data_IF_919567536215
#
_entry.id   IF_919567536215
#
_cell.length_a   1.000
_cell.length_b   1.000
_cell.length_c   1.000
_cell.angle_alpha   90.00
_cell.angle_beta   90.00
_cell.angle_gamma   90.00
#
_symmetry.space_group_name_H-M   'P 1'
#
loop_
_entity.id
_entity.type
_entity.pdbx_description
1 polymer ?
#
# COMPACT_ATOMS: atom_id res chain seq x y z
N UNK A 1 25.59 -0.43 -7.63
CA UNK A 1 25.74 0.41 -7.26
C UNK A 1 25.66 0.84 -5.68
N UNK A 2 26.36 1.50 -4.66
CA UNK A 2 26.29 2.39 -3.84
C UNK A 2 26.31 3.43 -3.43
N UNK A 3 25.39 3.87 -2.51
CA UNK A 3 24.77 4.90 -1.31
C UNK A 3 25.47 4.81 -0.16
N UNK A 4 26.36 5.59 0.72
CA UNK A 4 27.09 5.34 1.79
C UNK A 4 25.59 6.39 2.58
N UNK A 5 25.68 5.77 4.11
CA UNK A 5 24.65 6.47 4.12
C UNK A 5 24.83 8.26 4.60
N UNK A 6 26.26 7.78 4.69
CA UNK A 6 26.60 9.91 5.19
C UNK A 6 26.39 11.32 4.01
N UNK A 7 25.81 10.52 3.11
CA UNK A 7 25.77 10.76 1.55
C UNK A 7 23.89 10.93 1.28
N UNK A 8 23.52 10.26 1.76
CA UNK A 8 22.13 9.80 1.82
C UNK A 8 21.07 11.17 1.51
N UNK A 9 21.78 12.12 2.50
CA UNK A 9 20.97 13.27 2.58
C UNK A 9 21.05 14.18 0.87
N UNK A 10 22.21 14.31 1.03
CA UNK A 10 23.01 15.34 -0.41
C UNK A 10 22.25 14.24 -1.50
N UNK A 11 22.58 13.03 -1.44
CA UNK A 11 21.60 12.21 -2.51
C UNK A 11 20.20 12.49 -3.02
N UNK A 12 19.18 12.57 -1.99
CA UNK A 12 18.16 13.13 -2.13
C UNK A 12 18.07 14.38 -2.48
N UNK A 13 18.75 15.00 -1.71
CA UNK A 13 18.48 16.74 -2.43
C UNK A 13 19.03 16.53 -4.11
N UNK A 14 20.14 16.36 -4.49
CA UNK A 14 20.18 16.24 -6.29
C UNK A 14 19.00 15.70 -6.70
N UNK A 15 18.02 14.53 -5.94
CA UNK A 15 17.05 13.77 -6.65
C UNK A 15 15.59 15.17 -6.76
N UNK A 16 15.85 15.87 -5.69
CA UNK A 16 14.76 16.81 -5.28
C UNK A 16 15.06 17.79 -6.37
N UNK A 17 16.08 18.36 -7.71
CA UNK A 17 16.55 18.79 -8.02
C UNK A 17 15.32 18.60 -9.89
N UNK A 18 14.93 17.75 -9.54
CA UNK A 18 14.01 17.02 -10.84
C UNK A 18 12.69 16.55 -10.67
N UNK A 19 12.32 16.13 -9.41
CA UNK A 19 11.50 15.05 -9.03
C UNK A 19 10.85 15.67 -7.46
N UNK A 20 9.22 15.45 -7.48
CA UNK A 20 9.30 15.76 -6.22
C UNK A 20 9.13 14.12 -5.63
N UNK A 21 10.61 14.84 -4.31
CA UNK A 21 10.51 13.19 -3.35
C UNK A 21 9.92 13.10 -2.34
N UNK A 22 9.47 11.61 -2.36
CA UNK A 22 8.49 11.41 -1.40
C UNK A 22 9.49 10.07 -0.86
N UNK A 23 9.27 10.34 0.84
CA UNK A 23 10.22 9.61 1.66
C UNK A 23 9.94 8.99 2.85
N UNK A 24 10.25 8.35 3.77
CA UNK A 24 9.76 7.92 4.86
C UNK A 24 10.14 9.40 5.56
N UNK A 25 9.49 9.96 6.46
CA UNK A 25 9.92 10.95 7.38
C UNK A 25 9.53 10.50 9.08
N UNK A 26 10.23 10.66 10.08
CA UNK A 26 9.52 10.26 11.88
C UNK A 26 8.90 11.44 12.50
N UNK A 27 7.76 10.84 12.56
CA UNK A 27 6.71 11.44 13.70
C UNK A 27 6.62 11.13 14.42
N UNK A 28 7.08 11.81 15.81
CA UNK A 28 7.36 11.43 17.23
C UNK A 28 7.79 10.05 17.26
N UNK A 29 6.61 9.12 17.45
CA UNK A 29 6.42 7.56 17.45
C UNK A 29 6.24 6.85 16.38
N UNK A 30 6.32 7.45 15.32
CA UNK A 30 5.70 6.55 14.30
C UNK A 30 6.51 7.22 12.67
N UNK A 31 6.34 6.43 11.98
CA UNK A 31 6.72 6.47 10.13
C UNK A 31 5.86 7.13 9.28
N UNK A 32 6.09 8.23 8.73
CA UNK A 32 4.83 8.83 7.07
C UNK A 32 5.95 8.88 6.21
N UNK A 33 5.41 8.81 5.28
CA UNK A 33 5.28 9.01 3.97
C UNK A 33 4.94 10.33 3.66
N UNK A 34 6.17 11.71 3.18
CA UNK A 34 6.02 12.90 3.30
C UNK A 34 6.76 13.46 1.78
N UNK A 35 6.71 14.57 0.92
CA UNK A 35 7.05 15.25 -0.05
C UNK A 35 8.15 15.71 1.21
N UNK A 36 9.18 15.70 0.80
CA UNK A 36 10.53 16.18 1.71
C UNK A 36 10.91 17.65 1.46
N UNK A 37 11.12 18.51 2.08
CA UNK A 37 12.03 19.68 1.61
C UNK A 37 13.62 19.52 1.70
N UNK A 38 13.81 18.54 2.55
CA UNK A 38 15.55 18.65 2.82
C UNK A 38 15.76 17.12 2.66
N UNK A 39 17.14 16.61 2.03
CA UNK A 39 17.28 14.89 2.50
C UNK A 39 17.54 14.34 3.54
N UNK A 40 17.90 15.62 4.79
CA UNK A 40 18.10 15.29 6.36
C UNK A 40 16.22 14.93 6.69
N UNK A 41 15.61 15.08 6.14
CA UNK A 41 14.16 14.62 6.94
C UNK A 41 14.04 13.45 6.25
N UNK A 42 14.52 12.56 5.71
CA UNK A 42 14.66 11.08 5.53
C UNK A 42 14.49 10.25 6.44
N UNK A 43 14.24 9.56 6.79
CA UNK A 43 14.74 8.16 7.61
C UNK A 43 14.71 6.63 7.24
N UNK A 44 15.64 5.98 6.94
CA UNK A 44 15.28 4.86 6.30
C UNK A 44 15.56 4.38 7.58
N UNK A 45 15.15 4.23 9.05
CA UNK A 45 15.65 3.74 10.05
C UNK A 45 14.07 3.47 10.31
N UNK A 46 13.30 2.04 9.93
CA UNK A 46 12.30 2.53 10.23
C UNK A 46 12.03 0.59 9.87
N UNK A 47 10.54 -0.30 10.35
CA UNK A 47 10.06 -1.07 9.65
C UNK A 47 9.02 -1.21 9.14
N UNK A 48 7.78 -0.39 9.82
CA UNK A 48 6.46 0.35 8.52
C UNK A 48 5.89 1.34 8.85
N UNK A 49 5.76 2.04 7.62
CA UNK A 49 5.16 3.44 7.77
C UNK A 49 3.52 3.57 8.25
N UNK A 50 2.83 4.19 9.51
CA UNK A 50 2.07 4.09 10.18
C UNK A 50 0.44 4.18 9.15
N UNK A 51 0.67 5.09 7.71
CA UNK A 51 -0.13 4.91 6.45
C UNK A 51 0.46 4.50 5.47
N UNK A 52 0.12 3.72 4.75
CA UNK A 52 1.06 3.18 3.33
C UNK A 52 1.50 4.17 2.61
N UNK A 53 2.27 4.53 2.31
CA UNK A 53 2.74 5.57 0.26
C UNK A 53 1.47 5.45 -0.92
N UNK A 54 0.84 4.76 -0.77
CA UNK A 54 -0.41 4.38 -1.61
C UNK A 54 -1.16 5.78 -1.37
N UNK A 55 -1.42 6.51 -0.57
CA UNK A 55 -1.94 7.83 -0.78
C UNK A 55 -1.39 9.10 -1.85
N UNK A 56 0.46 8.60 -2.06
CA UNK A 56 0.68 9.32 -3.25
C UNK A 56 0.48 9.04 -4.33
N UNK A 57 -0.36 7.97 -4.70
CA UNK A 57 -0.53 7.54 -6.11
C UNK A 57 -2.25 7.50 -6.23
N UNK A 58 -2.65 7.30 -5.16
CA UNK A 58 -4.22 6.91 -4.59
C UNK A 58 -4.70 8.02 -3.31
N UNK A 59 -4.95 9.62 -3.65
CA UNK A 59 -4.88 10.10 -2.69
C UNK A 59 -6.15 9.89 -1.47
N UNK A 60 -6.15 10.84 0.03
CA UNK A 60 -7.18 10.32 0.82
C UNK A 60 -8.22 11.50 0.17
N UNK A 61 -7.73 12.57 -0.41
CA UNK A 61 -8.61 13.45 -0.79
C UNK A 61 -8.25 13.84 -2.35
N UNK A 62 -9.12 13.78 -3.11
CA UNK A 62 -8.38 14.47 -4.60
C UNK A 62 -10.03 15.13 -5.49
N UNK A 63 -9.17 15.98 -6.03
CA UNK A 63 -10.45 17.19 -6.32
C UNK A 63 -9.90 16.44 -8.22
N UNK A 64 -11.21 15.80 -8.63
CA UNK A 64 -10.81 14.96 -9.97
C UNK A 64 -11.20 16.30 -10.75
N UNK A 65 -12.01 17.26 -10.68
CA UNK A 65 -12.26 18.23 -12.04
C UNK A 65 -12.93 19.55 -11.17
N UNK A 66 -12.90 20.54 -11.52
CA UNK A 66 -14.05 21.83 -11.60
C UNK A 66 -15.10 21.89 -11.79
N UNK A 67 -15.84 22.42 -12.06
CA UNK A 67 -17.02 23.00 -12.78
C UNK A 67 -17.47 24.53 -12.73
N UNK A 68 -18.39 25.16 -13.88
CA UNK A 68 -18.83 26.42 -13.41
C UNK A 68 -19.97 26.22 -14.38
N UNK A 69 -21.35 26.66 -14.12
CA UNK A 69 -22.41 26.65 -14.78
C UNK A 69 -22.75 28.25 -15.17
N UNK A 70 -22.10 28.67 -16.28
CA UNK A 70 -23.37 30.08 -16.58
C UNK A 70 -24.44 30.08 -17.50
N UNK A 71 -24.65 31.11 -17.88
CA UNK A 71 -25.63 31.44 -19.47
C UNK A 71 -25.24 30.77 -20.41
N UNK A 72 -23.76 31.12 -21.06
CA UNK A 72 -23.00 30.45 -21.97
C UNK A 72 -23.24 28.75 -22.16
N UNK A 73 -23.29 27.93 -21.05
CA UNK A 73 -23.22 26.42 -21.03
C UNK A 73 -22.10 25.90 -19.64
N UNK A 74 -21.54 25.19 -19.46
CA UNK A 74 -20.79 24.42 -18.27
C UNK A 74 -19.71 24.46 -18.92
N UNK A 75 -18.31 24.88 -17.83
CA UNK A 75 -17.24 24.85 -18.36
C UNK A 75 -16.61 23.47 -17.23
N UNK A 76 -16.04 22.73 -17.77
CA UNK A 76 -14.78 21.64 -16.99
C UNK A 76 -13.84 21.88 -17.44
N UNK A 77 -13.18 21.52 -16.03
CA UNK A 77 -11.85 21.78 -15.97
C UNK A 77 -10.90 20.44 -14.64
N UNK A 78 -10.29 19.85 -15.65
CA UNK A 78 -9.48 18.50 -14.89
C UNK A 78 -8.43 18.97 -14.36
N UNK A 79 -8.24 18.23 -13.01
CA UNK A 79 -6.78 18.19 -12.22
C UNK A 79 -6.24 17.06 -12.32
N UNK A 80 -5.69 16.19 -13.20
CA UNK A 80 -4.47 15.57 -13.30
C UNK A 80 -3.52 15.86 -13.13
N UNK A 81 -2.63 15.33 -11.81
CA UNK A 81 -1.29 15.67 -11.47
C UNK A 81 -0.20 14.45 -12.70
N UNK A 82 0.46 15.33 -13.09
CA UNK A 82 1.69 14.93 -14.07
C UNK A 82 2.82 14.76 -13.87
N UNK A 83 3.17 15.56 -12.28
CA UNK A 83 4.47 16.25 -12.35
C UNK A 83 5.61 14.83 -11.98
N UNK A 84 6.52 14.71 -12.44
CA UNK A 84 7.54 13.39 -11.97
C UNK A 84 7.59 13.09 -10.65
N UNK A 85 7.96 12.07 -9.89
CA UNK A 85 7.72 11.96 -8.45
C UNK A 85 9.13 10.79 -8.16
N UNK A 86 9.24 10.59 -7.30
CA UNK A 86 10.01 9.43 -6.79
C UNK A 86 9.99 9.26 -5.37
N UNK A 87 9.05 7.94 -5.10
CA UNK A 87 8.90 7.42 -3.95
C UNK A 87 10.28 6.85 -3.35
N UNK A 88 11.05 6.92 -2.42
CA UNK A 88 12.42 7.10 -1.84
C UNK A 88 12.10 5.58 -0.81
N UNK A 89 12.87 4.61 -0.66
CA UNK A 89 12.46 3.95 0.76
C UNK A 89 11.91 3.52 0.93
N UNK A 90 10.36 2.77 0.19
CA UNK A 90 9.37 1.85 0.34
C UNK A 90 9.80 0.89 0.30
N UNK A 91 8.65 0.10 1.85
CA UNK A 91 9.14 -1.53 2.07
C UNK A 91 8.58 -2.29 0.45
N UNK A 92 9.27 -3.87 0.57
CA UNK A 92 8.75 -4.17 -0.92
C UNK A 92 7.37 -4.61 -0.60
N UNK A 93 6.55 -4.86 0.55
CA UNK A 93 5.32 -5.32 0.37
C UNK A 93 4.35 -3.77 -0.09
N UNK A 94 4.85 -2.63 0.15
CA UNK A 94 4.03 -1.46 -0.49
C UNK A 94 4.21 -1.12 -2.03
N UNK A 95 5.33 -1.82 -2.38
CA UNK A 95 5.56 -1.69 -3.60
C UNK A 95 4.27 -2.62 -4.62
N UNK A 96 4.17 -4.31 -3.82
CA UNK A 96 3.70 -4.92 -4.34
C UNK A 96 2.23 -4.59 -4.46
N UNK A 97 1.43 -3.74 -3.02
CA UNK A 97 0.41 -3.82 -3.00
C UNK A 97 0.29 -2.70 -4.36
N UNK A 98 1.41 -1.78 -4.50
CA UNK A 98 0.23 -1.02 -5.70
C UNK A 98 0.64 -2.19 -7.09
N UNK A 99 1.15 -3.05 -7.15
CA UNK A 99 0.74 -3.97 -8.33
C UNK A 99 -0.57 -4.39 -8.36
N UNK A 100 -1.09 -4.67 -7.28
CA UNK A 100 -2.36 -4.90 -6.61
C UNK A 100 -3.22 -4.52 -6.93
N UNK A 101 -3.06 -2.55 -6.99
CA UNK A 101 -4.11 -1.87 -7.31
C UNK A 101 -4.02 -1.26 -8.96
N UNK A 102 -3.00 -2.04 -9.79
CA UNK A 102 -2.84 -1.62 -10.70
C UNK A 102 -3.72 -2.44 -11.45
N UNK A 103 -4.19 -3.47 -10.38
CA UNK A 103 -5.40 -4.43 -11.35
C UNK A 103 -6.81 -3.69 -10.89
N UNK A 104 -6.85 -2.84 -10.39
CA UNK A 104 -8.19 -2.32 -10.00
C UNK A 104 -8.36 -0.82 -10.66
N UNK A 105 -7.54 -0.33 -11.07
CA UNK A 105 -7.17 0.88 -11.77
C UNK A 105 -7.35 1.20 -12.94
N UNK A 106 -6.59 0.30 -13.52
CA UNK A 106 -5.59 -0.24 -15.01
C UNK A 106 -6.43 -1.68 -15.54
N UNK A 107 -7.25 -1.74 -15.66
CA UNK A 107 -7.99 -3.25 -16.46
C UNK A 107 -8.62 -2.90 -17.74
N UNK A 108 -8.67 -3.84 -18.38
CA UNK A 108 -9.83 -3.63 -19.83
C UNK A 108 -10.90 -3.31 -19.65
N UNK A 109 -11.60 -2.95 -18.41
CA UNK A 109 -12.86 -2.71 -18.39
C UNK A 109 -12.74 -1.02 -18.36
N UNK A 110 -11.71 -0.66 -16.57
CA UNK A 110 -11.82 0.64 -16.52
C UNK A 110 -10.23 0.71 -16.31
N UNK A 111 -9.86 1.88 -16.55
CA UNK A 111 -8.59 2.75 -17.10
C UNK A 111 -8.93 4.17 -16.32
N UNK A 112 -8.21 4.58 -15.07
CA UNK A 112 -8.44 5.57 -14.47
C UNK A 112 -7.24 6.64 -14.39
N UNK A 113 -7.57 7.64 -15.44
CA UNK A 113 -6.33 8.44 -15.67
C UNK A 113 -6.01 9.21 -14.74
N UNK A 114 -6.65 9.48 -13.99
CA UNK A 114 -5.91 9.89 -12.39
C UNK A 114 -4.92 9.10 -11.69
N UNK A 115 -5.11 7.93 -11.49
CA UNK A 115 -4.10 6.92 -11.14
C UNK A 115 -3.28 6.82 -11.65
N UNK A 116 -3.57 6.36 -13.04
CA UNK A 116 -2.44 6.08 -14.32
C UNK A 116 -1.19 7.05 -14.70
N UNK A 117 -1.56 8.53 -14.29
CA UNK A 117 -0.61 9.20 -14.84
C UNK A 117 0.12 9.10 -13.81
N UNK A 118 -0.47 9.46 -12.82
CA UNK A 118 0.58 9.34 -11.35
C UNK A 118 1.57 8.26 -11.29
N UNK A 119 0.81 6.95 -11.67
CA UNK A 119 1.76 5.58 -11.80
C UNK A 119 2.87 5.34 -12.34
N UNK A 120 2.64 5.68 -13.70
CA UNK A 120 3.31 6.28 -14.81
C UNK A 120 4.75 7.51 -14.66
N UNK A 121 4.36 8.39 -14.17
CA UNK A 121 4.61 9.82 -13.85
C UNK A 121 6.12 9.48 -12.00
N UNK A 122 5.75 8.20 -11.47
CA UNK A 122 6.30 8.06 -10.33
C UNK A 122 7.91 6.31 -10.56
N UNK A 123 8.92 6.96 -9.80
CA UNK A 123 9.72 6.01 -10.01
C UNK A 123 9.59 5.43 -8.52
N UNK A 124 9.50 4.28 -8.24
CA UNK A 124 9.93 3.35 -6.91
C UNK A 124 10.77 2.78 -6.59
N UNK A 125 11.27 3.41 -5.69
CA UNK A 125 12.80 2.88 -5.42
C UNK A 125 12.71 2.23 -3.75
N UNK A 126 12.45 1.20 -3.56
CA UNK A 126 12.50 0.27 -3.06
C UNK A 126 13.42 0.06 -1.06
N UNK A 127 13.40 0.17 -0.54
CA UNK A 127 13.82 -0.55 0.99
C UNK A 127 14.18 -2.07 1.28
N UNK A 128 14.73 -3.09 1.41
CA UNK A 128 14.50 -4.43 2.04
C UNK A 128 14.66 -4.59 3.11
N UNK A 129 13.47 -5.38 3.90
CA UNK A 129 13.88 -5.58 5.04
C UNK A 129 14.50 -6.48 5.69
N UNK A 130 15.45 -5.56 6.37
CA UNK A 130 16.47 -7.01 7.34
C UNK A 130 15.95 -7.35 8.81
N UNK A 131 14.71 -6.41 8.98
CA UNK A 131 14.20 -7.02 10.35
C UNK A 131 12.62 -7.04 10.16
N UNK A 132 11.90 -7.72 9.35
CA UNK A 132 10.57 -7.90 9.58
C UNK A 132 10.10 -8.00 10.60
N UNK A 133 8.16 -7.22 11.32
CA UNK A 133 7.99 -7.11 12.22
C UNK A 133 7.68 -8.70 12.86
N UNK A 134 7.09 -9.00 13.83
CA UNK A 134 6.41 -10.44 14.34
C UNK A 134 5.04 -9.91 13.40
N UNK A 135 3.67 -8.72 13.07
CA UNK A 135 2.91 -8.78 12.54
C UNK A 135 2.85 -9.36 11.08
N UNK A 136 4.00 -9.32 10.76
CA UNK A 136 4.02 -9.54 8.88
C UNK A 136 4.08 -11.40 8.97
N UNK A 137 3.39 -11.19 7.84
CA UNK A 137 3.67 -12.39 7.04
C UNK A 137 3.28 -12.75 5.60
N UNK A 138 4.17 -11.69 4.95
CA UNK A 138 4.47 -11.37 3.18
C UNK A 138 4.65 -12.80 2.50
N UNK A 139 5.24 -13.83 3.06
CA UNK A 139 5.78 -14.71 2.39
C UNK A 139 4.60 -15.93 2.22
N UNK A 140 3.54 -15.66 3.49
CA UNK A 140 2.53 -16.46 3.23
C UNK A 140 1.39 -15.91 1.74
N UNK A 141 1.81 -14.97 1.47
CA UNK A 141 2.01 -14.33 0.10
C UNK A 141 2.63 -14.15 -1.01
N UNK A 142 3.11 -14.84 -1.53
CA UNK A 142 4.35 -15.29 -2.19
C UNK A 142 5.24 -13.75 -2.31
N UNK A 143 5.10 -12.98 -1.36
CA UNK A 143 6.32 -11.96 -1.21
C UNK A 143 7.24 -11.85 -0.21
N UNK A 144 7.91 -10.75 0.51
CA UNK A 144 9.47 -11.58 0.99
C UNK A 144 10.05 -10.23 1.12
N UNK A 145 11.12 -10.36 2.64
CA UNK A 145 12.07 -8.84 2.90
C UNK A 145 12.38 -8.24 1.40
N UNK A 146 12.71 -8.57 0.82
CA UNK A 146 13.41 -8.66 -0.49
C UNK A 146 12.76 -8.82 -2.02
N UNK A 147 10.95 -8.83 -2.20
CA UNK A 147 10.53 -9.28 -2.93
C UNK A 147 10.87 -7.55 -3.54
N UNK A 148 11.38 -7.72 -5.05
CA UNK A 148 10.97 -6.51 -6.19
C UNK A 148 10.04 -6.49 -6.83
N UNK A 149 8.80 -7.05 -6.76
CA UNK A 149 7.67 -6.97 -7.62
C UNK A 149 7.01 -5.10 -7.39
N UNK A 150 6.88 -4.77 -8.72
CA UNK A 150 6.58 -3.36 -8.50
C UNK A 150 7.83 -2.54 -8.17
N UNK A 151 8.68 -2.63 -7.96
CA UNK A 151 10.26 -1.71 -7.68
C UNK A 151 10.85 -1.16 -9.19
N UNK A 152 11.47 -0.05 -9.42
CA UNK A 152 11.87 0.48 -9.92
C UNK A 152 13.63 0.20 -10.05
N UNK A 153 13.73 0.03 -8.38
CA UNK A 153 15.53 -0.20 -7.49
C UNK A 153 15.12 -0.35 -6.38
N UNK A 154 16.03 -1.29 -5.74
CA UNK A 154 16.34 -1.89 -4.56
C UNK A 154 17.81 -1.69 -3.76
N UNK A 155 17.30 -1.42 -2.43
CA UNK A 155 18.06 -0.91 -1.58
C UNK A 155 17.97 -1.61 -0.71
N UNK A 156 19.26 -2.61 -0.55
CA UNK A 156 19.96 -3.11 0.66
C UNK A 156 20.78 -2.80 1.40
N UNK A 157 20.29 -2.79 2.86
CA UNK A 157 20.79 -1.71 3.99
C UNK A 157 22.17 -3.09 4.32
N UNK A 158 23.13 -2.52 4.62
CA UNK A 158 24.28 -3.61 4.60
C UNK A 158 25.43 -3.01 6.33
N UNK A 159 24.47 -2.23 6.50
CA UNK A 159 25.35 -1.51 8.01
C UNK A 159 26.06 0.40 7.56
N UNK A 160 26.38 0.39 6.69
CA UNK A 160 27.53 1.32 6.93
C UNK A 160 26.71 2.21 5.16
N UNK A 161 26.78 1.25 4.03
CA UNK A 161 26.30 1.91 2.83
C UNK A 161 24.40 0.82 2.34
N UNK A 162 23.93 1.54 1.42
CA UNK A 162 22.74 0.94 0.70
C UNK A 162 23.45 0.23 -0.42
N UNK A 163 23.50 -0.99 -0.94
CA UNK A 163 23.63 -1.74 -2.30
C UNK A 163 22.21 -1.68 -3.02
N UNK A 164 22.14 -0.61 -4.33
CA UNK A 164 21.50 -0.56 -5.15
C UNK A 164 21.27 -1.24 -6.15
N UNK A 165 20.26 -2.13 -6.20
CA UNK A 165 19.62 -3.23 -7.69
C UNK A 165 19.02 -2.53 -8.37
N UNK A 166 19.57 -2.18 -9.53
CA UNK A 166 18.43 -1.43 -10.64
C UNK A 166 17.84 -2.30 -11.14
N UNK A 167 16.10 -2.35 -11.41
CA UNK A 167 15.20 -3.50 -11.79
C UNK A 167 14.54 -2.87 -12.62
N UNK A 168 14.27 -1.84 -13.58
CA UNK A 168 13.63 -1.39 -14.55
C UNK A 168 14.39 -0.29 -15.52
N UNK A 169 13.64 0.21 -16.38
CA UNK A 169 14.54 1.29 -17.24
C UNK A 169 13.75 2.61 -16.72
N UNK A 170 12.80 2.54 -16.01
CA UNK A 170 12.84 4.13 -14.86
C UNK A 170 14.16 4.08 -13.93
N UNK A 171 14.49 2.81 -13.22
CA UNK A 171 15.66 2.80 -12.14
C UNK A 171 16.65 3.45 -12.87
N UNK A 172 16.79 2.73 -14.27
CA UNK A 172 18.52 3.02 -14.79
C UNK A 172 18.34 4.79 -14.99
N UNK A 173 17.21 5.11 -15.66
CA UNK A 173 17.04 6.60 -16.04
C UNK A 173 17.38 7.33 -14.99
N UNK A 174 16.73 6.84 -13.88
CA UNK A 174 16.84 7.72 -12.26
C UNK A 174 18.50 7.57 -12.16
N UNK A 175 19.32 6.74 -12.07
CA UNK A 175 20.49 6.51 -11.75
C UNK A 175 20.98 6.91 -12.96
N UNK A 176 21.25 7.00 -13.89
CA UNK A 176 22.10 7.31 -15.06
C UNK A 176 22.94 8.81 -14.80
N UNK A 177 21.97 9.76 -14.71
CA UNK A 177 22.68 10.90 -14.28
C UNK A 177 23.39 11.00 -12.84
N UNK A 178 23.19 10.33 -12.02
CA UNK A 178 24.00 10.14 -10.98
C UNK A 178 25.07 10.00 -10.35
N UNK A 179 26.49 10.37 -10.43
CA UNK A 179 28.17 9.39 -10.12
C UNK A 179 27.68 8.87 -8.56
N UNK A 180 27.19 7.53 -8.77
CA UNK A 180 27.53 6.52 -7.86
C UNK A 180 28.69 5.78 -8.16
N UNK A 181 29.33 5.81 -7.18
CA UNK A 181 29.90 4.26 -6.87
C UNK A 181 29.31 2.95 -7.54
N UNK A 182 30.27 2.17 -8.27
CA UNK A 182 29.70 0.68 -8.24
C UNK A 182 30.17 -0.62 -6.65
N UNK A 183 29.45 -1.08 -6.99
CA UNK A 183 29.25 -2.07 -5.87
C UNK A 183 30.10 -3.22 -6.56
N UNK A 184 31.03 -3.30 -5.62
CA UNK A 184 32.40 -4.51 -5.82
C UNK A 184 31.77 -5.67 -5.48
N UNK A 185 32.26 -7.02 -5.74
CA UNK A 185 32.11 -8.17 -5.21
C UNK A 185 31.79 -8.11 -3.47
N UNK A 186 32.49 -7.64 -2.70
CA UNK A 186 32.22 -7.56 -1.42
C UNK A 186 30.79 -6.99 -0.81
N UNK A 187 30.41 -5.90 -1.38
CA UNK A 187 29.37 -5.53 -1.44
C UNK A 187 28.21 -6.34 -1.78
N UNK A 188 28.57 -6.85 -2.76
CA UNK A 188 27.46 -8.07 -3.63
C UNK A 188 27.25 -9.19 -2.69
N UNK A 189 28.33 -8.98 -2.05
CA UNK A 189 28.17 -10.93 -1.08
C UNK A 189 27.74 -10.45 0.36
N UNK A 190 28.09 -9.24 0.37
CA UNK A 190 27.26 -8.50 2.56
C UNK A 190 26.10 -8.07 1.42
N UNK A 191 25.67 -7.75 0.87
CA UNK A 191 24.18 -7.67 0.01
C UNK A 191 23.11 -8.80 -0.25
N UNK A 192 23.68 -10.08 -0.33
CA UNK A 192 23.46 -11.69 -0.28
C UNK A 192 23.19 -12.08 0.94
N UNK A 193 24.22 -11.97 1.89
CA UNK A 193 23.91 -12.14 3.21
C UNK A 193 23.10 -11.64 3.86
N UNK A 194 22.65 -10.60 3.93
CA UNK A 194 21.61 -9.62 4.62
C UNK A 194 20.29 -10.13 3.65
N UNK A 195 20.20 -10.22 2.65
CA UNK A 195 19.31 -10.78 2.10
C UNK A 195 19.01 -12.13 2.69
N UNK A 196 19.94 -13.58 2.61
CA UNK A 196 19.64 -14.40 3.32
C UNK A 196 18.86 -14.59 4.62
N UNK A 197 19.72 -13.62 5.37
CA UNK A 197 19.43 -13.68 7.26
C UNK A 197 18.04 -12.77 7.38
N UNK A 198 17.60 -12.31 6.39
CA UNK A 198 16.15 -12.23 6.88
C UNK A 198 14.90 -12.79 6.90
N UNK A 199 14.49 -13.32 7.79
CA UNK A 199 12.70 -14.12 7.57
C UNK A 199 11.80 -13.51 8.40
N UNK A 200 10.86 -14.05 7.67
CA UNK A 200 9.53 -13.96 8.89
C UNK A 200 8.94 -15.29 9.35
N UNK A 201 9.05 -14.53 10.18
CA UNK A 201 8.70 -16.32 11.27
C UNK A 201 7.03 -16.53 11.03
N UNK A 202 6.33 -15.60 10.94
CA UNK A 202 4.97 -16.13 10.93
C UNK A 202 4.29 -16.53 9.27
N UNK A 203 3.87 -17.94 9.39
CA UNK A 203 3.34 -18.23 8.39
C UNK A 203 1.74 -18.73 8.47
N UNK A 204 1.09 -18.27 7.65
CA UNK A 204 -0.43 -18.64 7.28
C UNK A 204 -0.65 -19.12 5.83
N UNK A 205 -1.37 -20.90 6.43
CA UNK A 205 -1.69 -21.35 5.48
C UNK A 205 -3.01 -20.95 4.25
N UNK A 206 -2.96 -20.77 3.48
CA UNK A 206 -4.02 -20.02 2.52
C UNK A 206 -4.48 -21.06 1.17
N UNK A 207 -3.72 -22.29 1.60
CA UNK A 207 -4.20 -23.15 0.08
C UNK A 207 -5.86 -23.75 0.19
N UNK A 208 -6.86 -23.08 -0.37
CA UNK A 208 -7.63 -23.88 -0.51
C UNK A 208 -9.15 -22.72 0.48
N UNK A 209 -8.05 -21.33 0.76
CA UNK A 209 -8.84 -20.81 1.46
C UNK A 209 -10.16 -20.03 0.78
N UNK A 210 -9.94 -19.69 -0.69
CA UNK A 210 -10.73 -19.03 -1.54
C UNK A 210 -12.05 -19.97 -1.52
N UNK A 211 -11.96 -21.60 -2.07
CA UNK A 211 -12.92 -22.33 -1.80
C UNK A 211 -13.57 -22.43 -0.38
N UNK A 212 -13.03 -22.68 0.74
CA UNK A 212 -13.73 -22.67 1.92
C UNK A 212 -14.44 -21.14 2.19
N UNK A 213 -14.01 -20.10 1.10
CA UNK A 213 -14.92 -18.78 1.60
C UNK A 213 -16.23 -19.15 0.65
N UNK A 214 -16.26 -19.72 -0.20
CA UNK A 214 -17.14 -19.64 -1.55
C UNK A 214 -18.26 -20.33 -0.61
N UNK A 215 -18.23 -21.38 0.15
CA UNK A 215 -19.06 -22.24 0.73
C UNK A 215 -19.54 -21.42 1.82
N UNK A 216 -18.49 -20.64 2.50
CA UNK A 216 -18.98 -20.73 4.16
C UNK A 216 -19.59 -19.02 3.88
N UNK A 217 -19.70 -18.42 3.18
CA UNK A 217 -20.84 -17.25 2.75
C UNK A 217 -21.98 -16.77 4.16
N UNK A 218 -22.41 -17.93 4.46
CA UNK A 218 -23.83 -17.81 5.15
C UNK A 218 -22.87 -18.93 6.74
N UNK A 219 -22.11 -18.72 6.81
CA UNK A 219 -21.75 -19.94 7.71
C UNK A 219 -21.84 -19.22 9.34
N UNK A 220 -22.10 -19.49 10.89
CA UNK A 220 -22.22 -19.13 11.85
C UNK A 220 -20.49 -18.39 12.50
N UNK A 221 -19.71 -19.26 11.77
CA UNK A 221 -18.34 -18.42 11.89
C UNK A 221 -18.38 -16.98 12.34
N UNK A 222 -18.84 -16.10 11.26
CA UNK A 222 -18.71 -14.85 11.05
C UNK A 222 -19.55 -14.28 12.45
N UNK A 223 -20.73 -14.85 13.05
CA UNK A 223 -21.06 -14.42 14.43
C UNK A 223 -19.75 -14.45 15.76
N UNK A 224 -19.04 -15.25 15.49
CA UNK A 224 -17.80 -15.53 16.69
C UNK A 224 -16.56 -14.29 16.13
N UNK A 225 -16.11 -14.50 14.92
CA UNK A 225 -14.91 -13.92 14.02
C UNK A 225 -15.37 -12.40 14.38
N UNK A 226 -16.44 -11.77 13.79
CA UNK A 226 -16.76 -10.64 14.05
C UNK A 226 -17.23 -9.79 15.54
N UNK A 227 -17.30 -10.40 16.60
CA UNK A 227 -18.06 -9.72 17.47
C UNK A 227 -16.92 -9.05 18.57
N UNK A 228 -15.54 -9.02 18.15
CA UNK A 228 -14.68 -7.95 18.60
C UNK A 228 -14.66 -6.80 18.13
N UNK A 229 -14.99 -6.96 17.02
CA UNK A 229 -14.99 -5.88 15.60
C UNK A 229 -15.77 -4.36 16.14
N UNK A 230 -14.96 -3.22 16.49
CA UNK A 230 -15.64 -2.08 16.84
C UNK A 230 -16.15 -1.12 15.49
N UNK A 231 -15.92 -1.62 13.96
CA UNK A 231 -16.19 -1.16 13.23
C UNK A 231 -15.41 0.27 13.13
N UNK A 232 -14.56 0.33 13.60
CA UNK A 232 -13.90 1.39 13.16
C UNK A 232 -13.03 2.29 11.75
N UNK A 233 -12.46 0.77 11.13
CA UNK A 233 -12.16 0.80 9.45
C UNK A 233 -10.35 1.19 9.86
N UNK A 234 -10.09 1.29 11.36
CA UNK A 234 -8.67 1.28 11.22
C UNK A 234 -7.58 0.59 10.20
N UNK A 235 -8.01 -0.56 10.46
CA UNK A 235 -7.50 -1.39 9.39
C UNK A 235 -7.95 -1.74 7.84
N UNK A 236 -8.92 -0.70 7.34
CA UNK A 236 -8.89 -0.10 6.35
C UNK A 236 -8.12 0.95 5.41
N UNK A 237 -8.01 1.89 6.46
CA UNK A 237 -7.30 3.04 6.01
C UNK A 237 -5.83 3.39 6.11
N UNK A 238 -4.98 1.93 7.08
CA UNK A 238 -3.55 1.91 6.93
C UNK A 238 -3.46 0.51 5.91
N UNK A 239 -4.61 -0.41 5.61
CA UNK A 239 -4.10 -1.28 4.50
C UNK A 239 -3.63 -0.90 3.26
N UNK A 240 -2.45 -1.14 2.63
CA UNK A 240 -1.89 -0.71 1.40
C UNK A 240 -2.91 -1.06 0.30
N UNK A 241 -3.78 -2.03 -0.46
CA UNK A 241 -4.17 -2.91 -0.99
C UNK A 241 -5.90 -2.71 -1.14
N UNK A 242 -6.07 -1.86 0.32
CA UNK A 242 -7.55 -1.24 0.68
C UNK A 242 -8.05 0.23 -0.41
N UNK A 243 -9.25 0.43 -1.49
CA UNK A 243 -8.94 0.85 -2.28
C UNK A 243 -10.75 1.55 -2.26
N UNK A 244 -11.32 1.25 -1.25
CA UNK A 244 -12.65 2.01 -1.06
C UNK A 244 -12.49 3.39 -0.99
N UNK A 245 -13.67 3.78 -2.39
CA UNK A 245 -13.63 5.16 -2.20
C UNK A 245 -15.33 5.66 -2.77
N UNK A 246 -15.59 7.26 -2.09
CA UNK A 246 -16.69 7.65 -2.04
C UNK A 246 -16.15 8.83 -3.81
N UNK A 247 -17.64 9.45 -4.43
CA UNK A 247 -17.18 10.30 -5.31
C UNK A 247 -18.94 11.25 -4.50
N UNK A 248 -18.01 12.39 -4.05
CA UNK A 248 -19.05 13.49 -3.88
C UNK A 248 -18.84 14.87 -4.77
N UNK A 249 -20.24 15.69 -4.98
CA UNK A 249 -19.85 17.16 -5.40
C UNK A 249 -19.59 18.31 -4.62
N UNK A 250 -19.11 18.90 -4.37
CA UNK A 250 -18.40 20.16 -2.91
C UNK A 250 -18.83 21.28 -4.28
N UNK A 251 -20.21 22.15 -4.20
CA UNK A 251 -20.61 22.98 -4.90
C UNK A 251 -21.10 23.88 -4.00
N UNK A 252 -20.92 25.33 -4.27
CA UNK A 252 -21.52 26.43 -3.66
C UNK A 252 -22.29 27.25 -5.42
N UNK A 253 -23.54 27.39 -5.06
CA UNK A 253 -24.24 28.20 -5.94
C UNK A 253 -24.23 27.08 -7.30
N UNK A 254 -23.51 27.81 -8.82
CA UNK A 254 -23.35 27.53 -9.72
C UNK A 254 -21.39 27.30 -10.12
N UNK A 255 -20.62 27.03 -9.09
CA UNK A 255 -19.61 26.83 -9.68
C UNK A 255 -19.03 24.94 -8.04
N UNK A 256 -18.31 24.46 -8.48
CA UNK A 256 -18.17 23.26 -7.67
C UNK A 256 -17.08 21.98 -8.02
N UNK A 257 -16.68 21.34 -7.44
CA UNK A 257 -15.79 20.53 -7.70
C UNK A 257 -16.66 18.97 -7.42
N UNK A 258 -16.09 18.18 -8.42
CA UNK A 258 -15.98 16.46 -8.31
C UNK A 258 -14.97 15.87 -7.33
N UNK A 259 -14.83 15.42 -5.80
CA UNK A 259 -14.09 14.87 -5.24
C UNK A 259 -14.81 13.39 -4.82
N UNK A 260 -12.97 12.84 -4.79
CA UNK A 260 -12.90 11.60 -4.51
C UNK A 260 -11.89 11.24 -3.56
N UNK A 261 -12.73 10.48 -2.45
CA UNK A 261 -12.54 10.51 -0.92
C UNK A 261 -12.36 9.03 -0.41
N UNK A 262 -11.02 8.48 0.10
CA UNK A 262 -10.68 7.27 0.58
C UNK A 262 -12.48 7.11 1.48
N UNK A 263 -13.12 5.78 1.59
CA UNK A 263 -13.82 5.71 2.59
C UNK A 263 -13.33 3.73 3.05
N UNK A 264 -14.52 3.37 3.65
CA UNK A 264 -14.42 2.21 4.17
C UNK A 264 -15.65 1.23 4.04
N UNK A 265 -15.37 -0.40 3.69
CA UNK A 265 -16.34 -1.33 3.65
C UNK A 265 -16.95 -1.54 5.20
N UNK A 266 -16.12 -0.92 6.02
CA UNK A 266 -16.75 -1.54 7.71
C UNK A 266 -17.53 -0.91 7.93
N UNK A 267 -18.02 0.63 7.58
CA UNK A 267 -19.01 1.79 7.70
C UNK A 267 -20.45 1.71 7.19
N UNK A 268 -21.58 1.92 8.30
CA UNK A 268 -22.42 1.30 8.01
C UNK A 268 -23.15 2.18 6.05
N UNK A 269 -22.44 3.52 6.58
CA UNK A 269 -23.30 4.11 5.32
C UNK A 269 -22.61 3.86 4.14
N UNK A 270 -21.36 3.44 4.19
CA UNK A 270 -20.67 2.86 2.43
C UNK A 270 -21.50 1.92 2.19
N UNK A 271 -22.51 1.27 1.86
CA UNK A 271 -23.30 0.39 1.47
C UNK A 271 -24.79 1.27 2.08
N UNK A 272 -25.23 2.55 2.13
CA UNK A 272 -26.35 2.47 2.33
C UNK A 272 -26.85 3.08 1.12
N UNK A 273 -27.86 2.60 0.70
CA UNK A 273 -29.29 3.26 -0.76
C UNK A 273 -29.88 4.48 0.01
N UNK A 274 -29.72 4.94 -1.42
CA UNK A 274 -31.32 6.53 -1.26
C UNK A 274 -32.15 5.86 -1.22
N UNK A 275 -32.66 5.05 -1.04
CA UNK A 275 -33.97 4.01 -0.58
C UNK A 275 -34.14 3.71 0.70
N UNK A 276 -32.81 3.60 1.39
CA UNK A 276 -32.79 3.35 2.93
C UNK A 276 -32.22 2.19 3.54
N UNK A 277 -32.46 1.38 2.15
CA UNK A 277 -31.86 -0.14 2.19
C UNK A 277 -30.67 -0.29 2.48
N UNK A 278 -29.96 -1.42 2.86
CA UNK A 278 -28.35 -1.50 3.48
C UNK A 278 -28.01 -3.06 3.23
N UNK A 279 -27.79 -3.53 2.07
CA UNK A 279 -27.38 -4.86 1.84
C UNK A 279 -26.49 -5.53 3.07
N UNK A 280 -25.65 -4.43 4.11
CA UNK A 280 -24.65 -4.84 5.39
C UNK A 280 -25.20 -4.06 6.75
N UNK A 281 -25.90 -4.49 6.69
CA UNK A 281 -26.78 -3.62 8.31
C UNK A 281 -25.95 -3.62 9.42
N UNK A 282 -25.05 -4.83 9.37
CA UNK A 282 -24.77 -5.39 11.08
C UNK A 282 -23.07 -5.58 11.09
N UNK A 283 -22.39 -5.31 12.25
CA UNK A 283 -20.94 -5.33 12.06
C UNK A 283 -20.41 -6.87 10.98
N UNK A 284 -21.64 -7.68 11.41
CA UNK A 284 -20.89 -9.19 10.81
C UNK A 284 -20.56 -8.91 9.56
N UNK A 285 -22.17 -8.13 9.09
CA UNK A 285 -21.74 -8.47 7.21
C UNK A 285 -20.71 -7.54 6.80
N UNK A 286 -20.30 -6.81 7.08
CA UNK A 286 -18.92 -5.58 6.84
C UNK A 286 -18.05 -6.15 6.94
N UNK A 287 -17.71 -7.02 8.62
CA UNK A 287 -16.84 -7.76 8.57
C UNK A 287 -16.37 -8.68 7.43
N UNK A 288 -17.15 -10.05 7.47
CA UNK A 288 -17.48 -10.63 6.39
C UNK A 288 -17.35 -9.87 5.31
N UNK A 289 -17.28 -9.10 4.30
CA UNK A 289 -17.27 -8.60 3.62
C UNK A 289 -15.82 -8.00 3.23
N UNK A 290 -15.07 -7.56 4.06
CA UNK A 290 -13.69 -7.23 4.53
C UNK A 290 -12.83 -8.18 4.25
N UNK A 291 -12.80 -9.97 5.07
CA UNK A 291 -12.19 -11.32 4.46
C UNK A 291 -13.01 -11.29 3.30
N UNK A 292 -13.90 -11.30 2.10
CA UNK A 292 -14.40 -12.03 1.35
C UNK A 292 -13.64 -11.29 0.36
N UNK A 293 -13.96 -9.78 0.27
CA UNK A 293 -13.02 -8.79 -0.77
C UNK A 293 -11.70 -9.16 -1.07
N UNK A 294 -10.74 -9.74 0.29
CA UNK A 294 -9.72 -9.71 -0.20
C UNK A 294 -9.21 -11.06 -0.45
N UNK A 295 -10.00 -11.92 0.12
CA UNK A 295 -9.70 -13.78 -0.28
C UNK A 295 -10.25 -14.37 -0.49
N UNK A 296 -11.50 -13.61 -1.33
CA UNK A 296 -12.35 -14.42 -2.28
C UNK A 296 -12.52 -13.47 -3.81
N UNK A 297 -13.23 -12.70 -3.21
CA UNK A 297 -14.04 -11.63 -4.53
C UNK A 297 -12.34 -10.99 -5.22
N UNK A 298 -11.60 -10.37 -5.01
CA UNK A 298 -10.11 -9.81 -5.29
C UNK A 298 -9.65 -11.09 -6.21
N UNK A 299 -9.84 -12.16 -5.39
CA UNK A 299 -9.32 -13.84 -6.36
C UNK A 299 -9.66 -14.12 -7.69
N UNK A 300 -11.17 -14.14 -7.52
CA UNK A 300 -12.50 -13.75 -8.43
C UNK A 300 -11.87 -13.56 -9.44
N UNK A 301 -11.93 -11.67 -9.19
CA UNK A 301 -11.63 -10.89 -10.39
C UNK A 301 -10.11 -10.92 -11.28
N UNK A 302 -9.23 -10.81 -10.43
CA UNK A 302 -7.70 -10.48 -10.84
C UNK A 302 -6.82 -11.54 -10.42
N UNK A 303 -7.14 -13.31 -10.14
CA UNK A 303 -6.51 -13.99 -9.98
C UNK A 303 -5.65 -14.00 -8.71
N UNK A 304 -5.64 -12.89 -7.86
CA UNK A 304 -4.55 -12.39 -6.36
C UNK A 304 -5.46 -12.41 -5.15
N UNK A 305 -4.73 -12.13 -3.83
CA UNK A 305 -5.47 -12.02 -2.95
C UNK A 305 -4.92 -10.44 -2.55
N UNK A 306 -6.20 -9.78 -2.49
CA UNK A 306 -5.74 -8.18 -2.36
C UNK A 306 -5.43 -8.20 -0.57
N UNK A 307 -4.11 -9.05 -0.54
CA UNK A 307 -3.29 -8.29 0.74
C UNK A 307 -1.64 -8.66 0.60
N UNK A 308 -0.69 -8.00 1.06
CA UNK A 308 0.69 -8.36 1.17
C UNK A 308 1.08 -8.74 2.45
N UNK A 309 0.00 -8.48 3.78
CA UNK A 309 0.86 -10.10 4.73
C UNK A 309 1.46 -8.95 5.54
N UNK A 310 1.51 -7.25 5.20
CA UNK A 310 2.29 -6.52 6.22
C UNK A 310 2.25 -5.90 7.31
N UNK A 311 1.35 -6.64 7.91
CA UNK A 311 0.91 -6.76 9.56
C UNK A 311 0.13 -5.17 9.76
N UNK A 312 0.30 -4.03 9.07
CA UNK A 312 -0.58 -2.87 9.46
C UNK A 312 -1.90 -2.87 10.06
N UNK A 313 -2.71 -3.53 9.88
CA UNK A 313 -4.38 -3.90 10.39
C UNK A 313 -3.90 -4.67 11.81
N UNK A 314 -2.87 -5.60 12.38
CA UNK A 314 -3.06 -5.86 13.32
C UNK A 314 -2.30 -4.90 14.31
N UNK A 315 -1.36 -4.39 13.93
CA UNK A 315 -0.76 -3.35 14.47
C UNK A 315 -1.70 -2.33 15.14
N UNK A 316 -2.64 -1.76 14.48
CA UNK A 316 -3.51 -0.84 14.48
C UNK A 316 -4.80 -0.87 15.01
N UNK A 317 -5.00 -2.49 14.96
CA UNK A 317 -6.43 -2.57 15.91
C UNK A 317 -6.27 -2.53 17.11
N UNK A 318 -7.43 -1.37 17.81
CA UNK A 318 -7.73 -1.05 19.02
C UNK A 318 -8.16 -2.07 19.60
N UNK A 319 -8.56 -3.90 19.04
CA UNK A 319 -8.92 -4.67 19.94
C UNK A 319 -8.18 -5.59 19.60
N UNK A 320 -7.10 -5.55 19.07
CA UNK A 320 -6.09 -7.03 18.77
C UNK A 320 -6.39 -7.99 17.51
N UNK A 321 -7.45 -7.73 17.03
CA UNK A 321 -8.04 -8.27 16.34
C UNK A 321 -7.30 -9.07 15.21
N UNK A 322 -6.56 -9.95 14.97
CA UNK A 322 -5.33 -10.41 14.24
C UNK A 322 -6.06 -11.33 13.14
N UNK A 323 -5.84 -10.31 11.76
CA UNK A 323 -6.31 -11.47 10.23
C UNK A 323 -5.99 -12.45 10.21
N UNK A 324 -4.57 -13.05 11.06
CA UNK A 324 -3.88 -14.38 10.54
C UNK A 324 -4.84 -15.68 11.48
N UNK A 325 -5.11 -15.11 12.54
CA UNK A 325 -5.91 -15.67 13.68
C UNK A 325 -7.70 -16.09 12.48
N UNK A 326 -8.21 -14.98 11.72
CA UNK A 326 -9.38 -15.19 11.63
C UNK A 326 -9.22 -15.97 10.09
N UNK A 327 -8.31 -16.13 9.65
CA UNK A 327 -8.03 -17.15 8.18
C UNK A 327 -7.99 -18.51 8.69
N UNK A 328 -6.43 -18.31 10.25
CA UNK A 328 -6.73 -20.00 10.51
C UNK A 328 -8.36 -20.27 10.92
N UNK A 329 -8.78 -19.71 11.97
CA UNK A 329 -9.79 -20.00 12.05
C UNK A 329 -10.82 -20.87 10.98
N UNK A 330 -10.82 -20.13 10.24
CA UNK A 330 -11.83 -19.53 8.46
C UNK A 330 -11.14 -21.46 7.94
N UNK A 331 -9.76 -21.69 8.15
CA UNK A 331 -8.97 -22.61 8.21
C UNK A 331 -9.35 -24.21 8.68
N UNK A 332 -9.93 -23.69 9.69
CA UNK A 332 -9.77 -25.03 10.64
C UNK A 332 -8.61 -25.34 11.47
N UNK A 333 -7.90 -24.38 10.70
CA UNK A 333 -6.80 -24.81 11.62
C UNK A 333 -5.82 -23.32 12.66
N UNK A 334 -5.40 -23.82 13.86
CA UNK A 334 -4.39 -22.76 14.57
C UNK A 334 -3.35 -22.09 14.29
N UNK A 335 -3.52 -20.40 13.95
CA UNK A 335 -2.09 -19.86 13.08
C UNK A 335 -0.95 -20.19 14.16
N UNK A 336 -0.24 -20.88 13.90
CA UNK A 336 1.33 -21.20 14.12
C UNK A 336 2.32 -19.66 14.45
N UNK A 337 2.10 -19.58 15.63
CA UNK A 337 3.15 -18.60 15.67
C UNK A 337 4.36 -19.07 16.54
N UNK A 338 5.31 -19.33 15.72
CA UNK A 338 6.47 -19.96 16.48
C UNK A 338 7.17 -18.76 17.66
N UNK A 339 7.67 -19.25 18.77
CA UNK A 339 8.17 -18.56 19.38
C UNK A 339 9.58 -18.35 19.73
#
# INVERSE_FOLDING_TARGET
MIINKNELAGFLDRLRAGYQVYAPVKEKDYTVFKEIGSGEEATLDYCNSKIPPKGILFPQTEKLFSYSCGPDGARVEEHIDDRKKVIFGLRPCDAKSLVLLDNVFNNDKYQDPYYLTRRENTTLIGLGCNHPAQTCFCTSLGGGPFDTAGLDALLVDTGDKYVVEVLSDKGKALFSGLALPAAGDAERTAAAAVKEAATVDCLVNLNGLKEKLDVNFYDPIWDGLHEKCLGCAACTYTCPTCHCFDIVDDAVDADGCRVRNWDACMFPIFTLHGSGHNPRPTGKERFRQRVMHKFKYFVDNFNAMACVGCGRCIKNCPVNLDIRNVLAEIQGSEARSDK
#
